data_IF_479673690229
#
_entry.id   IF_479673690229
#
_cell.length_a   1.000
_cell.length_b   1.000
_cell.length_c   1.000
_cell.angle_alpha   90.00
_cell.angle_beta   90.00
_cell.angle_gamma   90.00
#
_symmetry.space_group_name_H-M   'P 1'
#
loop_
_entity.id
_entity.type
_entity.pdbx_description
1 polymer ?
#
# COMPACT_ATOMS: atom_id res chain seq x y z
N UNK A 1 -14.06 31.56 1.10
CA UNK A 1 -13.49 31.40 1.71
C UNK A 1 -13.09 29.78 2.96
N UNK A 2 -14.26 29.64 3.31
CA UNK A 2 -14.14 27.89 4.20
C UNK A 2 -13.51 27.09 3.14
N UNK A 3 -14.27 26.64 2.49
CA UNK A 3 -13.50 25.74 1.51
C UNK A 3 -12.10 25.50 1.30
N UNK A 4 -11.10 26.88 0.83
CA UNK A 4 -9.85 27.05 0.81
C UNK A 4 -9.46 26.26 2.06
N UNK A 5 -9.86 26.85 3.47
CA UNK A 5 -9.20 26.55 4.73
C UNK A 5 -9.49 25.31 5.21
N UNK A 6 -10.35 24.48 4.29
CA UNK A 6 -10.92 22.79 4.92
C UNK A 6 -9.52 21.96 3.65
N UNK A 7 -9.50 22.67 2.48
CA UNK A 7 -7.92 22.00 1.42
C UNK A 7 -6.88 22.24 2.42
N UNK A 8 -6.57 23.41 2.96
CA UNK A 8 -5.73 23.61 3.30
C UNK A 8 -5.12 22.90 4.67
N UNK A 9 -6.00 22.79 5.96
CA UNK A 9 -6.03 21.75 6.59
C UNK A 9 -6.45 20.47 6.26
N UNK A 10 -7.00 19.99 5.10
CA UNK A 10 -6.35 18.71 5.15
C UNK A 10 -5.08 18.49 4.21
N UNK A 11 -4.60 19.34 3.50
CA UNK A 11 -3.15 18.96 3.28
C UNK A 11 -2.17 18.98 4.25
N UNK A 12 -2.31 19.30 5.52
CA UNK A 12 -1.54 19.96 6.50
C UNK A 12 -2.04 18.36 7.31
N UNK A 13 -2.93 17.97 7.32
CA UNK A 13 -3.05 16.34 7.68
C UNK A 13 -2.49 15.52 6.95
N UNK A 14 -2.76 15.24 5.71
CA UNK A 14 -2.34 14.61 4.37
C UNK A 14 -0.58 14.38 4.63
N UNK A 15 0.22 15.65 4.90
CA UNK A 15 1.19 16.08 4.91
C UNK A 15 2.50 15.77 6.13
N UNK A 16 1.23 15.66 7.52
CA UNK A 16 1.86 15.32 8.56
C UNK A 16 1.57 13.40 8.50
N UNK A 17 0.41 13.13 8.61
CA UNK A 17 0.30 11.49 8.05
C UNK A 17 1.54 10.92 7.69
N UNK A 18 2.37 11.45 6.03
CA UNK A 18 3.35 11.42 5.06
C UNK A 18 4.24 11.32 5.68
N UNK A 19 4.66 12.45 7.20
CA UNK A 19 6.03 12.44 7.64
C UNK A 19 6.13 11.38 8.64
N UNK A 20 4.85 10.71 9.27
CA UNK A 20 4.53 10.56 10.71
C UNK A 20 4.46 8.71 10.39
N UNK A 21 3.71 8.28 9.46
CA UNK A 21 3.40 6.68 9.27
C UNK A 21 4.44 6.22 9.08
N UNK A 22 5.42 5.73 9.67
CA UNK A 22 6.82 4.91 9.46
C UNK A 22 6.08 3.56 9.41
N UNK A 23 6.21 2.82 8.32
CA UNK A 23 5.43 1.14 8.61
C UNK A 23 4.36 1.10 7.24
N UNK A 24 4.70 1.67 6.19
CA UNK A 24 4.02 1.14 5.13
C UNK A 24 2.60 2.06 4.37
N UNK A 25 1.62 1.31 4.03
CA UNK A 25 0.40 1.46 3.96
C UNK A 25 -0.78 1.52 4.99
N UNK A 26 -0.24 0.59 5.42
CA UNK A 26 -1.37 0.34 6.72
C UNK A 26 -0.94 1.36 7.81
N UNK A 27 -0.15 1.65 8.18
CA UNK A 27 1.29 2.52 9.51
C UNK A 27 -0.08 3.72 9.16
N UNK A 28 -0.90 4.09 7.57
CA UNK A 28 -1.58 5.43 7.46
C UNK A 28 -3.20 5.31 8.11
N UNK A 29 -3.67 4.07 8.02
CA UNK A 29 -5.15 3.86 8.81
C UNK A 29 -5.20 4.34 10.45
N UNK A 30 -4.22 4.46 11.25
CA UNK A 30 -4.86 4.83 12.24
C UNK A 30 -4.61 6.92 12.22
N UNK A 31 -3.85 7.41 11.01
CA UNK A 31 -4.07 9.05 10.79
C UNK A 31 -5.26 9.06 10.32
N UNK A 32 -5.48 8.10 9.81
CA UNK A 32 -7.24 8.24 8.48
C UNK A 32 -8.17 8.08 9.59
N UNK A 33 -7.88 7.09 10.67
CA UNK A 33 -9.38 7.14 11.91
C UNK A 33 -9.07 8.52 12.19
N UNK A 34 -8.44 9.02 12.93
CA UNK A 34 -8.49 10.14 13.69
C UNK A 34 -9.06 10.91 12.43
N UNK A 35 -8.38 11.39 11.52
CA UNK A 35 -9.10 12.13 10.45
C UNK A 35 -10.50 12.09 10.41
N UNK A 36 -11.11 11.19 10.29
CA UNK A 36 -12.61 10.64 10.00
C UNK A 36 -13.80 11.15 11.28
N UNK A 37 -12.76 11.00 12.57
CA UNK A 37 -13.01 11.37 13.70
C UNK A 37 -13.32 13.00 14.07
N UNK A 38 -12.56 13.24 13.49
CA UNK A 38 -12.02 14.89 13.86
C UNK A 38 -12.77 16.08 12.33
N UNK A 39 -12.77 15.39 11.54
CA UNK A 39 -12.94 16.36 10.27
C UNK A 39 -14.08 15.73 9.51
N UNK A 40 -15.10 16.09 8.96
CA UNK A 40 -16.44 15.49 8.31
C UNK A 40 -16.12 15.39 6.89
N UNK A 41 -14.77 14.73 6.18
CA UNK A 41 -14.38 14.27 5.10
C UNK A 41 -14.97 13.38 4.48
N UNK A 42 -14.88 12.24 5.23
CA UNK A 42 -15.27 11.25 5.58
C UNK A 42 -15.57 9.85 6.42
N UNK A 43 -16.60 9.20 6.66
CA UNK A 43 -17.33 8.48 7.64
C UNK A 43 -16.03 7.72 8.08
N UNK A 44 -16.18 7.32 9.72
CA UNK A 44 -15.18 5.73 9.87
C UNK A 44 -15.86 4.83 9.14
N UNK A 45 -17.42 4.85 8.95
CA UNK A 45 -17.70 3.48 8.28
C UNK A 45 -17.06 3.62 7.01
N UNK A 46 -17.16 4.28 6.04
CA UNK A 46 -16.29 4.60 4.89
C UNK A 46 -14.94 4.53 4.91
N UNK A 47 -14.44 4.58 6.04
CA UNK A 47 -12.89 3.51 6.22
C UNK A 47 -12.29 2.69 5.49
N UNK A 48 -13.53 1.39 5.83
CA UNK A 48 -13.11 -0.50 5.25
C UNK A 48 -13.41 -0.45 4.24
N UNK A 49 -14.58 0.69 3.75
CA UNK A 49 -14.84 0.05 1.86
C UNK A 49 -13.61 0.91 1.33
N UNK A 50 -12.99 2.28 1.54
CA UNK A 50 -11.67 2.89 1.29
C UNK A 50 -10.53 1.79 1.57
N UNK A 51 -10.28 0.74 2.33
CA UNK A 51 -9.43 0.27 2.42
C UNK A 51 -9.42 -1.12 1.57
N UNK A 52 -10.04 -1.48 1.72
CA UNK A 52 -11.15 -2.88 0.74
C UNK A 52 -10.64 -1.83 -1.07
N UNK A 53 -10.90 -0.79 -1.33
CA UNK A 53 -10.79 -0.51 -2.81
C UNK A 53 -9.50 -0.32 -3.03
N UNK A 54 -8.39 0.48 -1.83
CA UNK A 54 -7.33 0.86 -2.13
C UNK A 54 -6.92 -0.47 -2.21
N UNK A 55 -6.96 -1.93 -1.52
CA UNK A 55 -5.87 -3.10 -1.95
C UNK A 55 -6.31 -3.50 -3.27
N UNK A 56 -7.34 -3.18 -3.65
CA UNK A 56 -7.90 -3.90 -4.39
C UNK A 56 -7.21 -2.44 -6.02
N UNK A 57 -6.91 -1.66 -5.47
CA UNK A 57 -6.28 -0.53 -6.36
C UNK A 57 -4.87 -0.95 -6.25
N UNK A 58 -3.80 -0.95 -7.98
CA UNK A 58 -2.37 -1.10 -7.74
C UNK A 58 -2.34 0.31 -7.09
N UNK A 59 -1.53 0.44 -6.61
CA UNK A 59 -0.40 1.42 -5.45
C UNK A 59 -0.62 1.45 -4.24
N UNK A 60 0.11 2.38 -2.89
CA UNK A 60 0.45 2.50 -2.35
C UNK A 60 -0.84 2.66 -1.15
N UNK A 61 -1.20 2.15 -0.04
CA UNK A 61 -2.91 2.35 0.27
C UNK A 61 -2.95 3.63 0.87
N UNK A 62 -2.20 4.75 1.82
CA UNK A 62 -2.20 5.53 1.68
C UNK A 62 -2.28 6.50 0.75
N UNK A 63 -1.89 6.34 -0.23
CA UNK A 63 -1.74 7.29 -1.52
C UNK A 63 -2.97 7.40 -2.38
N UNK A 64 -3.98 6.27 -1.97
CA UNK A 64 -5.10 6.00 -3.00
C UNK A 64 -6.10 6.49 -1.80
N UNK A 65 -6.31 6.24 -0.72
CA UNK A 65 -6.48 7.28 0.36
C UNK A 65 -6.23 8.18 0.60
N UNK A 66 -5.55 9.04 0.39
CA UNK A 66 -5.41 10.29 0.19
C UNK A 66 -5.84 11.04 -1.38
N UNK A 67 -5.84 10.21 -2.44
CA UNK A 67 -6.85 10.64 -3.29
C UNK A 67 -8.73 10.53 -2.96
N UNK A 68 -8.92 9.43 -2.61
CA UNK A 68 -10.07 9.39 -2.19
C UNK A 68 -10.71 10.35 -1.37
N UNK A 69 -10.75 10.78 -0.20
CA UNK A 69 -10.56 11.45 0.59
C UNK A 69 -10.32 13.46 0.03
N UNK A 70 -9.81 13.65 -0.95
CA UNK A 70 -9.45 14.76 -1.11
C UNK A 70 -10.65 14.92 -2.94
N UNK A 71 -10.68 13.93 -2.91
CA UNK A 71 -12.00 14.07 -4.27
C UNK A 71 -13.77 13.72 -2.89
N UNK A 72 -13.78 13.76 -2.42
CA UNK A 72 -14.85 13.17 -1.73
C UNK A 72 -15.00 14.83 -1.14
N UNK A 73 -14.32 15.28 -0.43
CA UNK A 73 -14.19 16.86 -0.02
C UNK A 73 -14.70 17.57 -1.12
N UNK A 74 -14.43 17.82 -2.77
CA UNK A 74 -14.29 18.43 -3.62
C UNK A 74 -15.98 18.35 -4.06
N UNK A 75 -16.44 16.98 -4.34
CA UNK A 75 -17.90 16.65 -4.63
C UNK A 75 -18.62 16.79 -3.80
N UNK A 76 -18.29 16.69 -2.05
CA UNK A 76 -19.12 16.80 -1.33
C UNK A 76 -19.61 18.20 -1.06
N UNK A 77 -19.07 19.31 -1.79
CA UNK A 77 -18.90 20.67 -1.27
C UNK A 77 -19.65 21.30 -2.14
N UNK A 78 -19.46 20.69 -3.63
CA UNK A 78 -20.57 21.63 -4.47
C UNK A 78 -21.05 20.35 -5.94
N UNK A 79 -22.33 20.40 -5.77
CA UNK A 79 -23.18 19.62 -6.75
C UNK A 79 -22.22 20.10 -8.33
N UNK A 80 -22.83 18.91 -9.23
CA UNK A 80 -22.31 18.90 -10.74
C UNK A 80 -20.81 19.21 -10.67
N UNK A 81 -20.34 19.58 -12.47
CA UNK A 81 -19.58 19.46 -12.96
C UNK A 81 -17.97 20.24 -12.08
N UNK A 82 -18.47 21.31 -11.42
CA UNK A 82 -17.34 22.20 -10.58
C UNK A 82 -17.09 21.18 -9.43
N UNK A 83 -18.18 20.08 -8.66
CA UNK A 83 -17.54 19.96 -7.71
C UNK A 83 -16.89 18.35 -8.24
N UNK A 84 -16.83 17.98 -9.22
CA UNK A 84 -16.13 16.88 -9.88
C UNK A 84 -14.62 17.17 -10.26
N UNK A 85 -14.90 19.04 -10.45
CA UNK A 85 -13.34 19.24 -10.61
C UNK A 85 -12.59 19.73 -9.47
N UNK A 86 -13.46 20.30 -8.50
CA UNK A 86 -12.73 20.24 -6.98
C UNK A 86 -12.30 19.11 -6.81
N UNK A 87 -12.98 18.03 -6.77
CA UNK A 87 -12.65 16.97 -6.40
C UNK A 87 -11.56 16.22 -6.57
N UNK A 88 -11.25 16.56 -8.18
CA UNK A 88 -9.67 16.02 -8.78
C UNK A 88 -8.73 16.70 -7.98
N UNK A 89 -9.11 17.91 -8.25
CA UNK A 89 -8.11 19.15 -7.75
C UNK A 89 -7.19 18.48 -6.22
N UNK A 90 -8.98 18.45 -5.45
CA UNK A 90 -8.08 17.99 -3.99
C UNK A 90 -8.00 16.46 -3.75
N UNK A 91 -7.91 15.70 -4.85
CA UNK A 91 -7.25 14.42 -4.63
C UNK A 91 -5.86 14.40 -5.28
N UNK A 92 -5.40 15.32 -6.01
CA UNK A 92 -3.61 15.53 -6.69
C UNK A 92 -3.38 16.04 -5.43
N UNK A 93 -3.71 17.00 -4.89
CA UNK A 93 -3.46 18.25 -4.14
C UNK A 93 -3.15 17.26 -2.64
N UNK A 94 -4.28 16.65 -1.90
CA UNK A 94 -3.97 15.44 -0.74
C UNK A 94 -2.86 14.50 -0.69
N UNK A 95 -2.67 13.74 -2.30
CA UNK A 95 -1.99 13.12 -2.87
C UNK A 95 -0.25 13.39 -2.67
N UNK A 96 -0.38 14.73 -3.37
CA UNK A 96 0.56 15.69 -3.16
C UNK A 96 1.16 15.76 -2.05
N UNK A 97 0.48 16.20 -1.16
CA UNK A 97 1.00 16.63 0.38
C UNK A 97 1.59 15.66 0.83
N UNK A 98 0.43 14.49 0.83
CA UNK A 98 0.98 12.86 1.54
C UNK A 98 2.59 12.76 1.25
N UNK A 99 2.74 12.56 -0.07
CA UNK A 99 4.32 12.18 -0.93
C UNK A 99 4.94 13.18 -0.46
N UNK A 100 5.15 14.47 -0.37
CA UNK A 100 6.33 15.76 -0.30
C UNK A 100 6.67 15.24 0.70
N UNK A 101 6.68 14.85 2.03
CA UNK A 101 7.84 15.11 2.90
C UNK A 101 8.72 13.66 2.56
N UNK A 102 7.57 12.98 2.19
CA UNK A 102 8.80 11.29 1.91
C UNK A 102 9.69 11.98 0.78
N UNK A 103 9.45 13.12 0.01
CA UNK A 103 10.00 13.18 -1.49
C UNK A 103 11.27 13.85 -0.65
N UNK A 104 10.93 15.15 0.45
CA UNK A 104 12.12 16.36 0.69
C UNK A 104 13.30 15.30 1.59
N UNK A 105 12.86 13.87 2.57
CA UNK A 105 13.96 13.57 3.22
C UNK A 105 14.45 12.72 2.52
N UNK A 106 14.05 11.79 1.36
CA UNK A 106 14.99 11.30 0.48
C UNK A 106 15.73 11.95 -0.08
N UNK A 107 15.54 13.69 -1.01
CA UNK A 107 16.64 14.30 -1.39
C UNK A 107 17.63 14.39 -0.45
N UNK A 108 17.19 14.92 0.88
CA UNK A 108 18.44 15.15 1.77
C UNK A 108 19.31 14.17 2.01
N UNK A 109 18.52 12.97 2.41
CA UNK A 109 19.37 11.47 2.22
C UNK A 109 20.32 11.21 1.65
N UNK A 110 19.86 11.49 0.20
CA UNK A 110 20.59 11.02 -1.15
C UNK A 110 21.92 12.08 -1.52
N UNK A 111 21.71 13.38 -0.82
CA UNK A 111 22.73 14.35 -0.81
C UNK A 111 23.44 14.12 0.37
N UNK A 112 23.03 13.76 1.42
CA UNK A 112 23.83 13.51 2.38
C UNK A 112 24.96 12.55 2.14
N UNK A 113 24.28 10.99 1.82
CA UNK A 113 24.88 10.06 1.20
C UNK A 113 26.42 9.64 0.42
N UNK A 114 25.63 10.70 -0.58
CA UNK A 114 27.20 11.04 -1.65
C UNK A 114 28.31 11.71 -1.24
N UNK A 115 28.07 12.11 0.30
CA UNK A 115 29.25 12.92 0.92
C UNK A 115 29.80 12.27 1.55
N UNK A 116 28.99 11.02 1.91
CA UNK A 116 29.68 10.03 3.02
C UNK A 116 29.91 8.88 2.68
N UNK A 117 29.52 8.33 1.14
CA UNK A 117 29.90 6.91 0.57
C UNK A 117 30.66 6.16 1.15
N UNK A 118 32.14 6.93 1.79
CA UNK A 118 33.14 6.15 2.11
C UNK A 118 33.16 5.83 3.58
N UNK A 119 32.08 6.00 4.20
CA UNK A 119 32.35 6.46 5.80
C UNK A 119 32.20 4.78 5.86
N UNK A 120 33.13 4.43 7.08
CA UNK A 120 33.10 2.97 7.65
C UNK A 120 31.75 2.89 8.64
N UNK A 121 31.57 3.86 9.05
CA UNK A 121 30.10 3.25 9.82
C UNK A 121 28.59 3.38 8.96
N UNK A 122 28.65 4.49 7.77
CA UNK A 122 27.71 4.62 6.77
C UNK A 122 27.81 3.06 6.22
N UNK A 123 28.93 2.41 5.76
CA UNK A 123 28.79 0.91 5.15
C UNK A 123 28.52 0.05 6.19
N UNK A 124 28.83 0.10 7.63
CA UNK A 124 28.38 -0.62 8.44
C UNK A 124 26.80 -0.80 9.14
N UNK A 125 26.14 0.48 8.23
CA UNK A 125 24.82 0.16 8.38
C UNK A 125 23.99 -0.13 7.31
N UNK A 126 24.80 0.30 5.75
CA UNK A 126 24.29 -0.69 5.26
C UNK A 126 23.99 -1.85 5.64
N UNK A 127 25.00 -2.57 5.49
CA UNK A 127 25.47 -4.15 5.96
C UNK A 127 24.70 -4.61 6.90
N UNK A 128 24.42 -4.23 7.47
CA UNK A 128 22.80 -4.62 8.59
C UNK A 128 21.24 -4.20 8.20
N UNK A 129 21.15 -3.07 7.49
CA UNK A 129 20.37 -2.78 6.61
C UNK A 129 19.82 -4.33 5.73
N UNK A 130 21.04 -4.54 4.82
CA UNK A 130 20.77 -5.28 3.64
C UNK A 130 19.93 -6.67 3.89
N UNK A 131 20.67 -7.43 4.61
CA UNK A 131 19.95 -8.41 5.18
C UNK A 131 18.47 -8.47 6.33
N UNK A 132 18.27 -7.25 6.73
CA UNK A 132 16.64 -6.78 7.51
C UNK A 132 15.95 -6.75 6.30
N UNK A 133 15.87 -6.42 5.36
CA UNK A 133 15.69 -5.76 3.79
C UNK A 133 14.90 -7.02 3.04
N UNK A 134 15.71 -7.90 3.53
CA UNK A 134 15.74 -9.53 2.36
C UNK A 134 14.53 -10.40 3.60
N UNK A 135 15.24 -10.49 4.81
CA UNK A 135 14.29 -11.06 5.34
C UNK A 135 12.52 -10.53 5.81
N UNK A 136 12.77 -9.32 5.36
CA UNK A 136 11.07 -8.55 5.23
C UNK A 136 10.34 -8.94 4.29
N UNK A 137 11.03 -9.37 3.03
CA UNK A 137 10.44 -9.60 1.58
C UNK A 137 10.49 -11.23 1.81
N UNK A 138 10.82 -11.93 2.30
CA UNK A 138 11.10 -12.82 2.31
C UNK A 138 10.15 -14.10 3.42
N UNK A 139 9.80 -12.67 4.72
CA UNK A 139 8.93 -13.31 5.50
C UNK A 139 7.62 -13.10 4.62
N UNK A 140 6.96 -11.48 4.17
CA UNK A 140 5.82 -11.51 3.58
C UNK A 140 5.97 -12.45 1.99
N UNK A 141 6.72 -12.97 1.39
CA UNK A 141 6.63 -14.45 0.71
C UNK A 141 6.27 -15.57 1.25
N UNK A 142 6.59 -15.37 2.73
CA UNK A 142 6.07 -17.01 3.56
C UNK A 142 4.51 -16.50 3.68
N UNK A 143 4.19 -15.52 3.96
CA UNK A 143 3.60 -15.48 4.59
C UNK A 143 2.19 -15.31 3.41
N UNK A 144 2.26 -15.21 2.04
CA UNK A 144 1.25 -15.48 1.06
C UNK A 144 1.58 -16.76 0.25
N UNK A 145 2.57 -17.43 0.96
CA UNK A 145 2.95 -18.86 0.26
C UNK A 145 2.03 -19.93 0.87
N UNK A 146 2.41 -19.36 2.54
CA UNK A 146 1.05 -20.41 3.62
C UNK A 146 -0.13 -19.93 3.16
N UNK A 147 -0.83 -18.49 2.83
CA UNK A 147 -2.15 -18.35 2.51
C UNK A 147 -2.35 -19.23 1.27
N UNK A 148 -1.90 -19.16 -0.15
CA UNK A 148 -2.21 -20.19 -0.93
C UNK A 148 -2.18 -21.73 -1.17
N UNK A 149 -1.45 -21.88 0.12
CA UNK A 149 -0.90 -23.55 0.04
C UNK A 149 -2.35 -24.32 0.96
N UNK A 150 -2.28 -23.56 1.83
CA UNK A 150 -3.06 -24.35 3.72
C UNK A 150 -4.95 -23.33 3.49
N UNK A 151 -5.10 -22.57 2.43
CA UNK A 151 -6.10 -22.20 2.26
C UNK A 151 -6.59 -21.53 4.14
N UNK A 152 -5.15 -20.24 4.62
CA UNK A 152 -5.10 -19.90 6.28
C UNK A 152 -6.36 -18.70 6.02
N UNK A 153 -7.16 -18.66 7.17
CA UNK A 153 -7.89 -17.68 7.03
C UNK A 153 -7.00 -16.91 7.93
N UNK A 154 -6.58 -15.38 7.76
CA UNK A 154 -6.35 -14.25 8.60
C UNK A 154 -6.83 -14.03 9.43
N UNK A 155 -6.63 -14.07 10.59
CA UNK A 155 -6.75 -13.69 11.84
C UNK A 155 -5.96 -12.96 12.58
N UNK A 156 -6.12 -11.90 12.62
CA UNK A 156 -5.55 -10.75 13.52
C UNK A 156 -4.38 -10.16 13.07
N UNK A 157 -4.27 -10.38 11.44
CA UNK A 157 -2.84 -9.33 11.22
C UNK A 157 -1.53 -10.72 11.11
N UNK A 158 -1.86 -11.98 11.67
CA UNK A 158 -0.49 -12.93 12.05
C UNK A 158 -1.48 -14.08 11.59
N UNK A 159 0.00 -15.08 10.32
CA UNK A 159 -0.58 -15.97 10.24
C UNK A 159 -0.20 -16.95 11.57
N UNK A 160 -1.38 -17.36 11.91
CA UNK A 160 -0.93 -18.07 13.58
C UNK A 160 -0.90 -19.70 12.97
N UNK A 161 -0.17 -20.94 12.37
CA UNK A 161 0.39 -21.86 11.96
C UNK A 161 0.02 -23.51 13.14
N UNK A 162 -0.66 -22.23 13.97
CA UNK A 162 -1.32 -23.55 14.71
C UNK A 162 -2.46 -23.87 14.57
N UNK A 163 -3.19 -23.21 13.97
CA UNK A 163 -5.22 -23.44 13.97
C UNK A 163 -4.82 -23.93 12.29
N UNK A 164 -4.47 -24.64 11.43
CA UNK A 164 -4.60 -25.04 9.91
C UNK A 164 -5.63 -26.14 10.05
N UNK A 165 -6.86 -25.21 9.43
CA UNK A 165 -7.54 -26.35 8.98
C UNK A 165 -6.94 -27.58 7.95
N UNK A 166 -7.25 -28.62 8.14
CA UNK A 166 -6.59 -29.52 7.27
C UNK A 166 -7.10 -29.31 5.67
N UNK A 167 -7.48 -28.85 5.05
CA UNK A 167 -7.69 -28.34 3.91
C UNK A 167 -6.22 -27.82 3.14
N UNK A 168 -5.65 -29.03 2.45
CA UNK A 168 -4.42 -28.60 0.94
C UNK A 168 -5.26 -28.06 0.20
N UNK A 169 -4.96 -26.80 -0.34
CA UNK A 169 -5.06 -26.15 -1.89
C UNK A 169 -4.26 -26.88 -2.82
N UNK A 170 -4.75 -28.12 -2.93
CA UNK A 170 -3.74 -29.08 -3.89
C UNK A 170 -3.76 -28.70 -5.55
N UNK A 171 -4.76 -27.90 -5.82
CA UNK A 171 -4.80 -27.24 -7.01
C UNK A 171 -3.32 -26.46 -7.21
N UNK A 172 -3.58 -25.36 -5.93
CA UNK A 172 -2.61 -23.99 -5.91
C UNK A 172 -0.88 -24.78 -5.71
N UNK A 173 -1.34 -25.62 -4.84
CA UNK A 173 0.25 -26.71 -4.76
C UNK A 173 1.10 -26.92 -6.44
N UNK A 174 -0.32 -27.32 -7.44
CA UNK A 174 0.32 -28.49 -8.33
C UNK A 174 0.43 -26.90 -9.13
N UNK A 175 -0.25 -26.36 -9.48
CA UNK A 175 -0.29 -25.13 -10.33
C UNK A 175 1.13 -24.15 -9.73
N UNK A 176 1.59 -23.68 -8.68
CA UNK A 176 2.82 -22.81 -8.13
C UNK A 176 4.08 -24.07 -8.55
N UNK A 177 3.96 -25.38 -8.53
CA UNK A 177 5.17 -26.62 -9.18
C UNK A 177 5.13 -26.18 -10.09
N UNK A 178 4.13 -25.90 -11.24
CA UNK A 178 4.24 -25.93 -12.47
C UNK A 178 4.49 -24.47 -13.03
N UNK A 179 4.46 -23.90 -12.37
CA UNK A 179 5.02 -22.23 -12.56
C UNK A 179 6.48 -22.16 -12.45
N UNK A 180 7.08 -22.76 -11.77
CA UNK A 180 8.46 -22.37 -11.40
C UNK A 180 9.26 -22.81 -12.29
N UNK A 181 9.41 -23.83 -12.79
CA UNK A 181 9.96 -24.43 -14.14
C UNK A 181 9.72 -23.44 -15.19
N UNK A 182 8.36 -23.28 -15.64
CA UNK A 182 8.24 -22.14 -16.59
C UNK A 182 8.33 -21.20 -16.21
N UNK A 183 8.40 -20.10 -15.43
CA UNK A 183 9.55 -18.95 -15.07
C UNK A 183 11.15 -19.49 -15.17
N UNK A 184 11.54 -20.31 -14.98
CA UNK A 184 12.96 -20.14 -14.57
C UNK A 184 13.68 -20.53 -16.56
N UNK A 185 12.00 -20.96 -17.44
CA UNK A 185 12.26 -21.34 -18.79
C UNK A 185 12.34 -20.13 -19.36
N UNK A 186 11.63 -18.96 -19.42
CA UNK A 186 10.83 -17.79 -19.94
C UNK A 186 11.30 -16.60 -19.10
N UNK A 187 12.47 -16.72 -19.11
CA UNK A 187 13.28 -15.16 -18.50
C UNK A 187 12.81 -14.32 -18.82
N UNK A 188 12.56 -13.90 -20.47
CA UNK A 188 11.87 -12.49 -20.80
C UNK A 188 11.01 -12.51 -21.31
N UNK A 189 10.41 -13.10 -20.57
CA UNK A 189 8.76 -12.63 -20.85
C UNK A 189 8.11 -11.99 -19.65
N UNK A 190 7.51 -10.87 -19.57
CA UNK A 190 6.84 -9.71 -18.41
C UNK A 190 6.43 -10.41 -17.47
N UNK A 191 6.46 -10.40 -16.06
CA UNK A 191 6.05 -10.87 -15.04
C UNK A 191 4.51 -10.34 -14.78
N UNK A 192 3.79 -9.31 -15.49
CA UNK A 192 2.30 -9.55 -15.61
C UNK A 192 1.33 -10.53 -16.37
N UNK A 193 2.06 -10.86 -17.18
CA UNK A 193 1.57 -12.32 -18.40
C UNK A 193 1.35 -13.17 -17.24
N UNK A 194 2.52 -13.59 -16.31
CA UNK A 194 2.66 -14.70 -15.53
C UNK A 194 1.11 -14.68 -14.26
N UNK A 195 0.75 -12.90 -13.94
CA UNK A 195 0.14 -12.72 -13.35
C UNK A 195 -1.37 -12.70 -13.73
N UNK A 196 -1.76 -12.32 -14.89
CA UNK A 196 -2.64 -12.52 -15.75
C UNK A 196 -2.81 -14.36 -16.32
N UNK A 197 -2.31 -15.27 -15.91
CA UNK A 197 -2.09 -16.51 -16.58
C UNK A 197 -2.55 -17.19 -15.02
N UNK A 198 -2.09 -16.41 -13.96
CA UNK A 198 -3.09 -17.20 -12.70
C UNK A 198 -4.15 -16.46 -12.42
N UNK A 199 -4.69 -15.52 -12.67
CA UNK A 199 -5.75 -14.77 -12.48
C UNK A 199 -6.91 -15.86 -13.40
N UNK A 200 -6.30 -15.98 -14.58
CA UNK A 200 -7.16 -16.52 -15.22
C UNK A 200 -7.62 -18.09 -14.30
N UNK A 201 -6.50 -18.73 -14.34
CA UNK A 201 -6.51 -20.21 -14.12
C UNK A 201 -7.12 -20.27 -12.10
N UNK A 202 -7.47 -18.66 -11.39
CA UNK A 202 -7.84 -18.77 -10.09
C UNK A 202 -9.67 -18.82 -10.59
N UNK A 203 -9.71 -18.52 -11.32
CA UNK A 203 -11.26 -17.86 -12.02
C UNK A 203 -11.61 -19.28 -12.69
N UNK A 204 -10.82 -19.64 -13.39
CA UNK A 204 -11.59 -21.30 -13.57
C UNK A 204 -11.72 -22.64 -12.48
N UNK A 205 -10.56 -22.69 -11.78
CA UNK A 205 -10.83 -23.22 -10.88
C UNK A 205 -11.58 -22.95 -9.50
N UNK A 206 -12.05 -21.42 -9.87
CA UNK A 206 -12.79 -21.04 -8.27
C UNK A 206 -11.64 -21.12 -6.90
N UNK A 207 -10.68 -20.57 -7.51
CA UNK A 207 -9.72 -20.47 -5.66
C UNK A 207 -9.59 -19.31 -5.33
#
# INVERSE_FOLDING_TARGET
>A
MKIVIEFLIMMLEFFKTGLFAIGGGLATIPFLREMATKYDWFEVSELTDMIAVSESTPGPIGVNMATYAGFNLGVSTYDGPIGVLLGVLGGVCATLALICPSVIIIIIVAKMLGKFKNNELVNGAFYGIRPCSASLVAAAMLDVLILSVFSATKLDGWVCIGNIPGSFNVVGIVFFVLLIPFIAKFKKVHPIVFIAVGAIVGIVFKM
#
